data_IF_503166924060
#
_entry.id   IF_503166924060
#
_cell.length_a   1.000
_cell.length_b   1.000
_cell.length_c   1.000
_cell.angle_alpha   90.00
_cell.angle_beta   90.00
_cell.angle_gamma   90.00
#
_symmetry.space_group_name_H-M   'P 1'
#
loop_
_entity.id
_entity.type
_entity.pdbx_description
1 polymer ?
#
# COMPACT_ATOMS: atom_id res chain seq x y z
N UNK A 1 -15.85 11.68 9.72
CA UNK A 1 -15.23 11.20 8.53
C UNK A 1 -13.94 10.96 8.87
N UNK A 2 -13.35 9.43 8.86
CA UNK A 2 -12.75 8.57 9.40
C UNK A 2 -11.23 8.33 8.46
N UNK A 3 -10.22 9.31 8.82
CA UNK A 3 -8.81 8.96 8.09
C UNK A 3 -8.44 7.74 7.89
N UNK A 4 -8.64 6.87 6.86
CA UNK A 4 -7.92 5.85 6.30
C UNK A 4 -6.16 5.69 6.65
N UNK A 5 -5.80 5.73 7.57
CA UNK A 5 -4.29 5.56 8.01
C UNK A 5 -3.19 4.28 7.18
N UNK A 6 -2.29 4.86 6.46
CA UNK A 6 -1.88 4.06 5.54
C UNK A 6 -0.68 3.62 7.10
N UNK A 7 -0.72 2.12 7.36
CA UNK A 7 0.18 1.58 7.99
C UNK A 7 1.21 0.70 7.32
N UNK A 8 2.61 0.99 7.73
CA UNK A 8 3.99 0.68 7.27
C UNK A 8 4.30 -0.38 8.35
N UNK A 9 4.98 -1.30 7.46
CA UNK A 9 5.35 -2.85 7.67
C UNK A 9 6.57 -2.37 8.91
N UNK A 10 6.24 -3.18 10.24
CA UNK A 10 7.16 -3.68 11.01
C UNK A 10 6.66 -5.41 11.28
N UNK A 11 7.62 -6.44 10.94
CA UNK A 11 7.55 -7.85 11.56
C UNK A 11 6.10 -8.23 11.15
N UNK A 12 5.78 -8.77 10.31
CA UNK A 12 4.99 -10.11 10.07
C UNK A 12 3.48 -9.61 11.40
N UNK A 13 2.90 -8.71 11.51
CA UNK A 13 2.18 -8.39 11.95
C UNK A 13 1.01 -7.85 10.63
N UNK A 14 -0.47 -8.49 10.50
CA UNK A 14 -1.31 -8.19 9.75
C UNK A 14 -1.94 -7.04 9.70
N UNK A 15 -1.43 -5.57 8.64
CA UNK A 15 -1.82 -4.34 8.56
C UNK A 15 -2.77 -4.34 8.56
N UNK A 16 -4.19 -4.29 9.70
CA UNK A 16 -5.09 -3.82 9.94
C UNK A 16 -5.88 -5.26 9.85
N UNK A 17 -7.13 -5.12 10.42
CA UNK A 17 -8.56 -6.17 10.20
C UNK A 17 -9.00 -5.74 8.67
N UNK A 18 -8.87 -6.95 7.83
CA UNK A 18 -9.45 -7.31 6.96
C UNK A 18 -11.39 -7.08 6.80
N UNK A 19 -11.92 -5.76 6.50
CA UNK A 19 -12.94 -5.24 6.58
C UNK A 19 -14.02 -6.64 6.28
N UNK A 20 -15.38 -7.03 6.78
CA UNK A 20 -15.84 -8.09 7.22
C UNK A 20 -16.37 -8.48 5.43
N UNK A 21 -16.73 -7.43 4.87
CA UNK A 21 -17.24 -6.83 3.71
C UNK A 21 -16.62 -7.53 2.95
N UNK A 22 -15.49 -6.93 2.50
CA UNK A 22 -14.41 -7.29 1.50
C UNK A 22 -14.42 -8.83 1.53
N UNK A 23 -14.14 -9.69 2.54
CA UNK A 23 -13.68 -10.81 3.09
C UNK A 23 -15.11 -11.85 2.49
N UNK A 24 -16.38 -11.13 2.83
CA UNK A 24 -17.21 -11.75 1.72
C UNK A 24 -17.69 -11.66 0.70
N UNK A 25 -17.15 -10.22 -0.01
CA UNK A 25 -17.49 -10.50 -1.19
C UNK A 25 -16.28 -11.59 -2.13
N UNK A 26 -14.65 -11.80 -1.70
CA UNK A 26 -14.10 -11.98 -2.04
C UNK A 26 -14.64 -13.58 -1.97
N UNK A 27 -15.43 -14.31 -0.96
CA UNK A 27 -15.68 -15.82 -0.91
C UNK A 27 -16.66 -15.97 -1.76
N UNK A 28 -17.55 -14.33 -1.65
CA UNK A 28 -18.53 -15.02 -3.25
C UNK A 28 -17.88 -14.80 -4.55
N UNK A 29 -16.79 -14.10 -4.84
CA UNK A 29 -16.02 -14.14 -6.31
C UNK A 29 -15.45 -15.60 -6.66
N UNK A 30 -14.75 -16.36 -5.15
CA UNK A 30 -14.13 -17.68 -5.34
C UNK A 30 -15.04 -18.63 -5.38
N UNK A 31 -16.30 -18.15 -4.39
CA UNK A 31 -17.03 -19.32 -4.55
C UNK A 31 -17.76 -19.60 -5.79
N UNK A 32 -18.16 -18.49 -6.53
CA UNK A 32 -19.10 -18.74 -7.53
C UNK A 32 -18.98 -19.73 -8.62
N UNK A 33 -17.50 -19.66 -9.04
CA UNK A 33 -16.28 -19.95 -9.66
C UNK A 33 -15.89 -21.50 -9.56
N UNK A 34 -16.21 -22.38 -8.32
CA UNK A 34 -15.64 -23.03 -8.04
C UNK A 34 -14.10 -23.00 -7.44
N UNK A 35 -13.45 -22.16 -7.57
CA UNK A 35 -11.90 -21.56 -7.54
C UNK A 35 -11.30 -21.57 -6.04
N UNK A 36 -12.59 -21.21 -4.78
CA UNK A 36 -12.38 -22.02 -3.62
C UNK A 36 -11.88 -23.01 -3.42
N UNK A 37 -12.43 -24.18 -4.15
CA UNK A 37 -11.79 -25.19 -4.17
C UNK A 37 -10.69 -25.85 -4.64
N UNK A 38 -10.64 -25.31 -5.56
CA UNK A 38 -8.87 -25.35 -6.65
C UNK A 38 -8.08 -24.86 -5.42
N UNK A 39 -8.24 -23.56 -4.81
CA UNK A 39 -6.84 -23.27 -3.83
C UNK A 39 -7.05 -24.22 -2.45
N UNK A 40 -8.24 -24.57 -1.78
CA UNK A 40 -8.11 -25.73 -0.81
C UNK A 40 -7.34 -27.07 -1.30
N UNK A 41 -7.95 -27.37 -2.19
CA UNK A 41 -7.48 -28.58 -3.17
C UNK A 41 -6.01 -28.35 -3.05
N UNK A 42 -5.57 -27.49 -3.81
CA UNK A 42 -3.74 -27.02 -3.87
C UNK A 42 -2.98 -26.73 -2.47
N UNK A 43 -3.71 -26.41 -1.41
CA UNK A 43 -3.44 -26.00 -0.08
C UNK A 43 -3.73 -27.42 0.86
N UNK A 44 -4.71 -28.64 0.52
CA UNK A 44 -4.72 -29.48 1.31
C UNK A 44 -3.60 -30.43 2.02
N UNK A 45 -2.63 -30.37 1.86
CA UNK A 45 -1.69 -30.48 2.45
C UNK A 45 -0.45 -29.94 3.07
N UNK A 46 0.17 -28.89 2.56
CA UNK A 46 1.32 -28.02 2.86
C UNK A 46 0.77 -26.59 2.71
N UNK A 47 0.50 -25.91 3.74
CA UNK A 47 -0.33 -24.41 3.67
C UNK A 47 1.14 -23.51 3.83
N UNK A 48 2.27 -23.90 3.90
CA UNK A 48 3.30 -22.49 4.63
C UNK A 48 4.09 -22.42 3.28
N UNK A 49 4.44 -22.84 1.88
CA UNK A 49 5.11 -22.11 0.95
C UNK A 49 4.10 -21.87 -0.46
N UNK A 50 4.46 -20.73 -1.16
CA UNK A 50 4.12 -20.02 -2.09
C UNK A 50 3.34 -19.08 -1.96
N UNK A 51 2.46 -19.25 -1.00
CA UNK A 51 1.31 -18.19 -0.75
C UNK A 51 1.38 -16.70 -1.06
N UNK A 52 1.05 -15.97 -2.05
CA UNK A 52 1.22 -14.58 -2.32
C UNK A 52 1.12 -13.67 -1.26
N UNK A 53 2.37 -12.72 -1.00
CA UNK A 53 2.30 -11.61 -0.17
C UNK A 53 1.12 -10.90 0.24
N UNK A 54 0.69 -10.31 -0.59
CA UNK A 54 -0.80 -9.35 -0.66
C UNK A 54 -2.35 -10.25 -1.67
N UNK A 55 -3.34 -9.35 -1.01
CA UNK A 55 -4.43 -9.85 -1.61
C UNK A 55 -4.86 -8.22 -1.55
N UNK A 56 -4.90 -7.55 -3.16
CA UNK A 56 -5.58 -6.50 -3.64
C UNK A 56 -6.25 -6.78 -3.97
N UNK A 57 -7.63 -5.78 -3.64
CA UNK A 57 -8.68 -5.55 -4.31
C UNK A 57 -9.22 -3.76 -4.63
N UNK A 58 -10.03 -3.71 -5.81
CA UNK A 58 -10.89 -2.69 -5.98
C UNK A 58 -11.90 -2.40 -5.73
N UNK A 59 -12.56 -1.18 -4.47
CA UNK A 59 -13.60 -0.73 -4.39
C UNK A 59 -14.49 0.16 -5.02
N UNK A 60 -15.51 0.27 -5.12
CA UNK A 60 -16.53 1.01 -5.77
C UNK A 60 -17.73 1.10 -5.19
N UNK A 61 -18.30 2.21 -4.50
CA UNK A 61 -19.85 2.09 -3.87
C UNK A 61 -19.52 1.03 -2.82
N UNK A 62 -18.31 1.51 -1.88
CA UNK A 62 -18.23 0.44 -0.76
C UNK A 62 -18.14 -0.93 -0.74
N UNK A 63 -18.14 -1.19 -2.10
CA UNK A 63 -18.01 -2.85 -2.63
C UNK A 63 -16.55 -3.37 -3.04
N UNK A 64 -15.96 -4.62 -2.81
CA UNK A 64 -15.02 -5.11 -3.70
C UNK A 64 -15.63 -5.76 -4.66
N UNK A 65 -14.93 -5.35 -5.86
CA UNK A 65 -15.92 -6.02 -7.34
C UNK A 65 -14.44 -6.87 -8.45
N UNK A 66 -12.80 -6.13 -7.65
CA UNK A 66 -12.11 -7.16 -8.51
C UNK A 66 -10.03 -7.60 -7.55
N UNK A 67 -10.18 -8.74 -7.34
CA UNK A 67 -9.13 -8.95 -6.48
C UNK A 67 -7.69 -9.59 -7.38
N UNK A 68 -6.72 -9.41 -7.14
CA UNK A 68 -5.51 -9.79 -7.36
C UNK A 68 -4.63 -10.20 -6.22
N UNK A 69 -4.23 -11.32 -6.58
CA UNK A 69 -3.15 -11.62 -5.84
C UNK A 69 -1.41 -11.04 -6.35
N UNK A 70 -0.70 -11.02 -5.52
CA UNK A 70 0.76 -10.24 -5.47
C UNK A 70 1.39 -10.77 -4.58
N UNK A 71 2.64 -11.49 -5.64
CA UNK A 71 4.00 -11.60 -4.61
C UNK A 71 4.78 -10.49 -4.87
N UNK A 72 5.61 -9.82 -3.61
CA UNK A 72 6.26 -8.66 -3.70
C UNK A 72 7.71 -9.28 -3.64
N UNK A 73 8.73 -8.75 -4.83
CA UNK A 73 10.33 -8.79 -5.11
C UNK A 73 10.69 -7.37 -4.43
N UNK A 74 11.95 -7.46 -3.78
CA UNK A 74 12.97 -6.39 -4.20
C UNK A 74 13.32 -6.94 -4.90
N UNK A 75 14.14 -5.59 -6.11
CA UNK A 75 14.85 -5.47 -7.05
C UNK A 75 16.22 -6.66 -7.46
N UNK A 76 16.38 -7.03 -6.34
CA UNK A 76 17.96 -7.74 -6.12
C UNK A 76 16.91 -9.44 -5.79
N UNK A 77 15.90 -10.03 -5.52
CA UNK A 77 15.13 -10.99 -5.28
C UNK A 77 14.71 -11.66 -6.18
N UNK A 78 15.32 -13.06 -5.84
CA UNK A 78 14.57 -13.86 -6.81
C UNK A 78 12.88 -14.57 -6.38
N UNK A 79 12.27 -14.92 -7.77
CA UNK A 79 11.03 -15.61 -7.17
C UNK A 79 11.11 -17.09 -6.74
N UNK A 80 11.33 -17.47 -6.08
CA UNK A 80 11.53 -19.11 -5.71
C UNK A 80 10.56 -20.37 -6.54
N UNK A 81 10.76 -21.17 -6.90
CA UNK A 81 10.42 -22.11 -7.66
C UNK A 81 8.71 -22.22 -7.11
N UNK A 82 8.83 -22.38 -5.87
CA UNK A 82 7.14 -22.47 -4.85
C UNK A 82 5.85 -21.57 -5.00
N UNK A 83 6.61 -20.11 -5.26
CA UNK A 83 6.08 -19.00 -5.41
C UNK A 83 5.83 -19.09 -6.79
N UNK A 84 6.77 -19.39 -7.78
CA UNK A 84 5.96 -19.42 -9.56
C UNK A 84 4.72 -20.45 -9.28
N UNK A 85 4.85 -21.84 -9.18
CA UNK A 85 3.85 -22.97 -8.96
C UNK A 85 2.49 -22.38 -8.19
N UNK A 86 2.73 -21.51 -7.10
CA UNK A 86 1.67 -20.86 -6.49
C UNK A 86 0.61 -19.84 -7.60
N UNK A 87 1.48 -18.87 -8.57
CA UNK A 87 1.13 -17.65 -9.54
C UNK A 87 0.41 -18.57 -10.34
N UNK A 88 1.14 -19.88 -10.88
CA UNK A 88 0.67 -20.12 -11.89
C UNK A 88 -0.59 -21.10 -11.72
N UNK A 89 -0.75 -22.01 -10.66
CA UNK A 89 -2.08 -21.79 -9.69
C UNK A 89 -2.98 -21.14 -10.06
N UNK A 90 -2.86 -19.89 -9.51
CA UNK A 90 -3.81 -19.18 -9.48
C UNK A 90 -4.06 -18.79 -10.94
N UNK A 91 -3.17 -18.27 -11.67
CA UNK A 91 -3.42 -18.07 -12.90
C UNK A 91 -4.38 -19.51 -13.88
N UNK A 92 -4.32 -20.65 -13.86
CA UNK A 92 -5.25 -21.96 -14.09
C UNK A 92 -6.19 -21.69 -13.72
N UNK A 93 -6.53 -21.53 -12.62
CA UNK A 93 -7.98 -20.93 -11.71
C UNK A 93 -8.61 -19.21 -12.19
N UNK A 94 -7.78 -19.15 -13.30
CA UNK A 94 -8.22 -17.77 -13.93
C UNK A 94 -8.65 -16.64 -12.69
N UNK A 95 -8.11 -16.37 -11.72
CA UNK A 95 -7.50 -15.41 -10.76
C UNK A 95 -6.65 -14.44 -11.67
N UNK A 96 -6.33 -12.91 -10.83
CA UNK A 96 -5.98 -12.45 -11.69
C UNK A 96 -4.38 -13.05 -10.56
N UNK A 97 -2.90 -13.07 -11.23
CA UNK A 97 -1.99 -13.05 -9.97
C UNK A 97 -1.10 -12.61 -10.93
N UNK A 98 0.27 -12.06 -10.35
CA UNK A 98 1.56 -11.57 -10.84
C UNK A 98 2.57 -10.89 -9.55
N UNK A 99 3.72 -10.71 -10.11
CA UNK A 99 4.64 -10.27 -9.34
C UNK A 99 5.08 -8.75 -9.71
N UNK A 100 5.22 -7.90 -8.29
CA UNK A 100 5.53 -6.35 -8.28
C UNK A 100 6.67 -6.15 -7.50
N UNK A 101 7.86 -5.91 -8.23
CA UNK A 101 9.28 -5.19 -7.78
C UNK A 101 9.40 -4.34 -7.13
N UNK A 102 9.48 -4.48 -6.00
CA UNK A 102 10.27 -2.70 -5.54
C UNK A 102 11.70 -2.15 -6.51
N UNK A 103 11.38 -1.28 -7.04
CA UNK A 103 12.65 0.00 -7.13
C UNK A 103 13.21 0.48 -6.33
N UNK A 104 14.33 0.25 -6.38
CA UNK A 104 15.60 0.66 -5.08
C UNK A 104 15.33 2.98 -5.23
N UNK A 105 15.11 3.26 -4.09
CA UNK A 105 14.68 4.42 -4.45
C UNK A 105 16.10 5.23 -5.07
N UNK A 106 15.67 6.10 -5.92
CA UNK A 106 17.15 6.61 -6.89
C UNK A 106 17.18 7.55 -5.68
N UNK A 107 18.53 7.75 -5.18
CA UNK A 107 19.26 9.21 -4.37
C UNK A 107 18.66 10.17 -5.15
N UNK A 108 18.18 11.25 -5.36
CA UNK A 108 17.80 12.29 -5.78
C UNK A 108 19.10 13.29 -6.08
N UNK A 109 19.42 13.37 -7.11
CA UNK A 109 20.58 13.90 -7.55
C UNK A 109 20.77 15.32 -6.99
N UNK A 110 22.15 15.69 -6.62
CA UNK A 110 22.74 16.01 -6.18
C UNK A 110 22.18 17.54 -7.00
N UNK A 111 21.26 18.66 -5.98
CA UNK A 111 21.10 19.68 -6.83
C UNK A 111 22.29 20.48 -6.70
N UNK A 112 23.11 20.33 -7.87
CA UNK A 112 24.31 21.39 -8.14
C UNK A 112 23.75 22.87 -7.79
N UNK A 113 23.85 23.33 -7.12
CA UNK A 113 23.90 24.67 -6.28
C UNK A 113 24.69 25.91 -7.68
N UNK A 114 23.40 26.06 -8.98
CA UNK A 114 23.95 27.03 -9.61
C UNK A 114 24.21 28.52 -8.68
N UNK A 115 25.45 29.20 -8.49
CA UNK A 115 25.39 29.92 -7.67
C UNK A 115 24.87 31.36 -8.42
N UNK A 116 23.71 31.66 -7.38
CA UNK A 116 22.92 32.91 -7.86
C UNK A 116 23.56 33.89 -7.02
N UNK A 117 24.54 34.48 -8.42
CA UNK A 117 25.12 35.93 -7.51
C UNK A 117 24.04 36.55 -6.47
N UNK A 118 25.01 37.53 -5.69
CA UNK A 118 24.23 38.37 -4.70
C UNK A 118 23.02 38.98 -4.74
N UNK A 119 21.55 39.48 -4.18
CA UNK A 119 21.33 40.34 -3.66
C UNK A 119 20.46 39.89 -2.58
N UNK A 120 21.34 40.74 -1.57
CA UNK A 120 20.89 40.60 -0.32
C UNK A 120 19.89 42.01 -0.69
N UNK A 121 18.56 41.65 -0.11
CA UNK A 121 17.44 42.63 -0.08
C UNK A 121 16.58 42.07 1.77
N UNK A 122 17.02 42.56 2.34
CA UNK A 122 16.48 42.67 4.28
C UNK A 122 15.43 42.89 3.82
N UNK A 123 14.33 41.96 4.20
CA UNK A 123 12.91 42.55 4.41
C UNK A 123 12.50 42.23 5.73
N UNK A 124 12.43 42.64 6.56
CA UNK A 124 12.21 43.05 8.16
C UNK A 124 10.71 42.55 8.35
N UNK A 125 10.20 41.69 8.97
CA UNK A 125 8.84 41.21 9.29
C UNK A 125 8.39 42.45 10.74
N UNK A 126 7.15 42.78 10.21
CA UNK A 126 6.61 43.42 11.30
C UNK A 126 5.81 42.94 12.36
N UNK A 127 6.43 43.51 13.63
CA UNK A 127 5.76 43.09 14.46
C UNK A 127 4.28 43.71 14.82
N UNK A 128 3.38 42.90 14.80
CA UNK A 128 1.78 43.17 15.00
C UNK A 128 1.55 42.47 16.21
N UNK A 129 1.34 43.63 17.55
CA UNK A 129 0.61 42.95 19.02
C UNK A 129 1.19 43.76 20.55
N UNK A 130 1.03 44.71 20.80
CA UNK A 130 0.38 44.89 21.84
C UNK A 130 -0.80 45.67 22.34
N UNK A 131 -2.22 45.20 22.67
CA UNK A 131 -2.95 46.01 22.94
C UNK A 131 -2.71 46.48 24.76
N UNK A 132 -2.95 47.33 25.18
CA UNK A 132 -2.87 48.43 26.37
C UNK A 132 -3.42 49.80 26.73
N UNK A 133 -4.41 49.66 27.21
CA UNK A 133 -5.17 50.33 28.20
C UNK A 133 -5.11 52.08 28.59
N UNK A 134 -6.01 52.89 28.20
CA UNK A 134 -6.08 53.82 29.09
C UNK A 134 -7.49 54.92 29.12
N UNK A 135 -7.11 54.58 30.81
CA UNK A 135 -8.50 54.98 30.79
C UNK A 135 -8.28 56.65 31.59
N UNK A 136 -8.67 57.59 31.21
CA UNK A 136 -9.66 58.58 32.13
C UNK A 136 -8.53 59.78 32.24
N UNK A 137 -9.08 60.84 31.70
CA UNK A 137 -8.93 62.37 32.43
C UNK A 137 -10.35 63.38 31.92
N UNK A 138 -10.82 64.16 32.99
CA UNK A 138 -11.32 64.78 32.82
C UNK A 138 -12.04 65.85 31.65
#
# INVERSE_FOLDING_TARGET
>A
MAEARATAKRHGQYLGSVPAEALRELLKFLGRSKRLNGILAAHAGDIRYGVTDLLLYRVRNGRALDFRFVEVKRHDETVRPDQVAELEMLRALKLTAGIVRLETPRKPAPVTARQRGANHTTVQPAAAGAAGSRRGTT
#
